data_IF_059600129036
#
_entry.id   IF_059600129036
#
_cell.length_a   1.000
_cell.length_b   1.000
_cell.length_c   1.000
_cell.angle_alpha   90.00
_cell.angle_beta   90.00
_cell.angle_gamma   90.00
#
_symmetry.space_group_name_H-M   'P 1'
#
loop_
_entity.id
_entity.type
_entity.pdbx_description
1 polymer ?
#
# COMPACT_ATOMS: atom_id res chain seq x y z
N UNK A 1 -5.83 3.84 -12.23
CA UNK A 1 -5.90 2.72 -12.00
C UNK A 1 -4.46 1.37 -12.65
N UNK A 2 -3.83 0.92 -11.53
CA UNK A 2 -2.61 0.40 -11.94
C UNK A 2 -1.95 -0.48 -10.98
N UNK A 3 -1.66 -1.67 -11.48
CA UNK A 3 -1.82 -2.83 -10.60
C UNK A 3 -0.08 -2.71 -9.79
N UNK A 4 0.41 -3.27 -8.82
CA UNK A 4 1.81 -3.38 -8.21
C UNK A 4 1.88 -4.75 -7.63
N UNK A 5 3.47 -5.14 -7.86
CA UNK A 5 3.89 -6.17 -7.32
C UNK A 5 3.86 -6.34 -5.47
N UNK A 6 3.16 -7.83 -5.21
CA UNK A 6 3.88 -7.77 -3.88
C UNK A 6 5.17 -7.25 -3.05
N UNK A 7 6.48 -6.99 -4.01
CA UNK A 7 7.55 -6.50 -3.57
C UNK A 7 7.17 -5.08 -3.32
N UNK A 8 6.45 -3.98 -4.34
CA UNK A 8 6.69 -2.94 -4.30
C UNK A 8 5.36 -2.70 -2.98
N UNK A 9 4.82 -3.02 -3.01
CA UNK A 9 3.52 -3.38 -1.15
C UNK A 9 4.48 -3.04 0.20
N UNK A 10 5.38 -4.37 -0.49
CA UNK A 10 6.32 -4.21 1.26
C UNK A 10 7.46 -3.49 1.37
N UNK A 11 7.83 -2.83 -0.22
CA UNK A 11 8.81 -1.78 0.15
C UNK A 11 8.25 -0.21 -0.13
N UNK A 12 6.92 -0.06 -0.09
CA UNK A 12 6.35 1.51 -0.06
C UNK A 12 5.39 1.54 0.45
N UNK A 13 4.93 0.91 1.75
CA UNK A 13 3.27 0.74 2.51
C UNK A 13 4.24 0.04 3.74
N UNK A 14 4.01 1.20 4.65
CA UNK A 14 3.71 0.77 5.87
C UNK A 14 2.86 0.17 6.54
N UNK A 15 1.55 0.24 6.36
CA UNK A 15 0.33 -0.58 7.06
C UNK A 15 -0.69 -0.64 5.91
N UNK A 16 -1.45 -1.67 5.87
CA UNK A 16 -2.89 -2.36 5.41
C UNK A 16 -3.48 -2.58 6.58
N UNK A 17 -5.35 -1.82 6.15
CA UNK A 17 -6.21 -2.13 6.85
C UNK A 17 -7.27 -2.92 5.37
N UNK A 18 -7.85 -3.62 6.54
CA UNK A 18 -8.63 -4.37 5.66
C UNK A 18 -10.06 -4.71 6.56
N UNK A 19 -11.03 -4.77 5.77
CA UNK A 19 -12.47 -4.23 6.61
C UNK A 19 -12.54 -5.63 7.95
N UNK A 20 -11.48 -6.38 8.04
CA UNK A 20 -11.37 -7.75 9.16
C UNK A 20 -10.45 -7.03 9.67
N UNK A 21 -9.82 -5.60 10.02
CA UNK A 21 -8.53 -4.92 10.97
C UNK A 21 -7.30 -4.66 10.01
N UNK A 22 -6.10 -4.68 11.02
CA UNK A 22 -5.07 -4.43 10.55
C UNK A 22 -4.70 -5.58 9.81
N UNK A 23 -4.45 -5.38 8.56
CA UNK A 23 -3.45 -6.67 7.90
C UNK A 23 -1.94 -6.50 8.02
N UNK A 24 -1.59 -7.57 8.63
CA UNK A 24 0.16 -7.91 8.94
C UNK A 24 0.61 -7.74 7.25
N UNK A 25 1.95 -6.50 6.85
CA UNK A 25 2.64 -6.96 5.35
C UNK A 25 3.24 -8.05 5.43
N UNK A 26 3.62 -8.97 6.30
CA UNK A 26 3.80 -10.32 6.62
C UNK A 26 3.11 -11.08 5.84
N UNK A 27 1.71 -11.19 6.05
CA UNK A 27 0.89 -12.16 5.92
C UNK A 27 0.61 -11.93 4.15
N UNK A 28 1.07 -10.43 3.74
CA UNK A 28 0.70 -10.65 2.22
C UNK A 28 1.61 -11.30 1.20
N UNK A 29 2.88 -11.63 2.04
CA UNK A 29 3.71 -12.71 1.56
C UNK A 29 3.13 -14.41 1.20
N UNK A 30 2.40 -14.67 2.18
CA UNK A 30 0.82 -15.92 2.01
C UNK A 30 0.14 -15.36 0.84
N UNK A 31 -0.01 -14.73 0.56
CA UNK A 31 -1.61 -14.10 -0.93
C UNK A 31 -0.58 -15.20 -1.90
N UNK A 32 -1.61 -15.38 -2.88
CA UNK A 32 -1.07 -15.86 -4.58
C UNK A 32 -1.24 -14.33 -4.30
N UNK A 33 -0.16 -13.74 -5.17
CA UNK A 33 0.47 -12.60 -6.29
C UNK A 33 -0.67 -12.81 -7.60
N UNK A 34 -1.49 -12.06 -8.09
CA UNK A 34 -1.89 -12.69 -9.00
C UNK A 34 -1.51 -12.12 -10.35
N UNK A 35 -1.42 -12.78 -11.82
CA UNK A 35 -0.24 -12.63 -13.03
C UNK A 35 -0.47 -11.09 -13.09
N UNK A 36 -1.28 -10.34 -13.30
CA UNK A 36 -1.08 -8.65 -13.40
C UNK A 36 -0.91 -7.78 -12.09
N UNK A 37 -0.54 -8.45 -10.75
CA UNK A 37 -0.60 -8.10 -9.78
C UNK A 37 -1.71 -7.29 -8.97
N UNK A 38 -1.64 -6.85 -7.75
CA UNK A 38 -2.16 -6.09 -6.95
C UNK A 38 -3.21 -4.86 -7.70
N UNK A 39 -4.26 -5.25 -7.88
CA UNK A 39 -4.88 -3.50 -8.44
C UNK A 39 -4.93 -2.49 -7.33
N UNK A 40 -4.67 -1.66 -8.06
CA UNK A 40 -4.82 -0.32 -7.09
C UNK A 40 -6.07 0.98 -7.53
N UNK A 41 -6.09 1.84 -6.78
CA UNK A 41 -7.38 2.77 -7.06
C UNK A 41 -6.20 4.15 -7.23
N UNK A 42 -5.18 3.62 -7.01
CA UNK A 42 -3.71 5.20 -7.67
C UNK A 42 -4.35 4.90 -9.47
N UNK A 43 -3.49 6.16 -10.19
CA UNK A 43 -3.27 6.29 -11.13
C UNK A 43 -1.75 6.26 -11.18
N UNK A 44 -1.10 6.40 -13.01
CA UNK A 44 0.27 6.02 -12.61
C UNK A 44 1.65 7.34 -12.53
N UNK A 45 0.92 8.45 -12.06
CA UNK A 45 1.88 9.49 -11.14
C UNK A 45 1.51 9.26 -9.94
N UNK A 46 0.26 8.87 -9.30
CA UNK A 46 0.35 8.24 -7.53
C UNK A 46 1.15 7.71 -7.52
N UNK A 47 1.19 6.50 -8.04
CA UNK A 47 2.27 5.51 -7.78
C UNK A 47 3.46 6.00 -8.01
N UNK A 48 3.60 6.78 -8.93
CA UNK A 48 5.11 7.31 -8.61
C UNK A 48 5.75 8.59 -7.32
N UNK A 49 4.54 9.38 -7.10
CA UNK A 49 4.59 9.96 -5.95
C UNK A 49 4.83 8.98 -4.51
N UNK A 50 4.10 7.47 -4.45
CA UNK A 50 4.30 6.42 -3.66
C UNK A 50 5.83 6.10 -3.91
N UNK A 51 6.13 5.63 -4.57
CA UNK A 51 7.54 5.42 -4.84
C UNK A 51 8.77 5.89 -4.94
N UNK A 52 8.42 7.71 -4.93
CA UNK A 52 9.55 9.00 -4.32
C UNK A 52 9.26 8.97 -2.39
N UNK A 53 8.07 8.11 -2.12
CA UNK A 53 8.04 8.76 -0.31
C UNK A 53 6.82 10.28 -0.63
N UNK A 54 6.64 10.50 -1.25
CA UNK A 54 6.18 11.89 -1.52
C UNK A 54 4.76 12.08 -1.38
N UNK A 55 3.84 10.92 -1.30
CA UNK A 55 2.34 10.83 -1.08
C UNK A 55 2.42 10.40 0.13
N UNK A 56 1.74 11.20 0.86
CA UNK A 56 1.05 11.28 2.49
C UNK A 56 -0.40 10.32 2.27
N UNK A 57 -1.09 10.71 1.33
CA UNK A 57 -2.54 10.13 1.04
C UNK A 57 -2.76 8.36 1.12
N UNK A 58 -3.64 8.27 2.22
CA UNK A 58 -3.91 6.74 1.78
C UNK A 58 -4.47 6.85 0.68
N UNK A 59 -4.49 5.05 0.08
CA UNK A 59 -4.83 4.92 -1.31
C UNK A 59 -5.30 3.30 -0.89
N UNK A 60 -6.03 2.86 -1.95
CA UNK A 60 -6.84 1.33 -2.19
C UNK A 60 -6.26 0.51 -2.49
N UNK A 61 -5.71 -0.63 -2.58
CA UNK A 61 -5.19 -2.13 -2.98
C UNK A 61 -6.31 -3.41 -3.18
N UNK A 62 -6.27 -3.61 -3.95
CA UNK A 62 -7.19 -5.09 -3.96
C UNK A 62 -6.59 -6.20 -3.60
N UNK A 63 -6.97 -7.03 -2.41
CA UNK A 63 -5.83 -8.24 -1.33
C UNK A 63 -7.09 -8.87 -2.58
N UNK A 64 -6.89 -10.35 -3.20
CA UNK A 64 -7.16 -11.33 -3.64
C UNK A 64 -7.52 -12.10 -2.49
N UNK A 65 -8.41 -12.85 -1.78
CA UNK A 65 -8.71 -13.86 -0.47
C UNK A 65 -8.80 -13.18 0.62
N UNK A 66 -8.42 -12.07 0.83
CA UNK A 66 -8.25 -11.22 2.21
C UNK A 66 -9.55 -10.74 2.55
N UNK A 67 -10.13 -9.79 1.58
CA UNK A 67 -11.29 -8.69 2.64
C UNK A 67 -11.86 -8.07 1.14
N UNK A 68 -11.57 -8.16 -0.05
CA UNK A 68 -11.64 -6.85 -0.96
C UNK A 68 -10.81 -5.89 -0.89
N UNK A 69 -11.41 -4.45 -1.28
CA UNK A 69 -10.67 -3.43 -1.22
C UNK A 69 -9.71 -3.05 0.36
N UNK A 70 -8.03 -3.45 0.38
CA UNK A 70 -7.70 -2.76 1.67
C UNK A 70 -7.05 -1.18 1.60
N UNK A 71 -7.20 -0.53 2.64
CA UNK A 71 -6.55 0.77 2.64
C UNK A 71 -4.84 0.46 3.27
N UNK A 72 -4.68 1.21 2.51
CA UNK A 72 -2.73 1.37 2.02
C UNK A 72 -2.29 2.47 2.68
N UNK A 73 -1.17 2.39 3.81
CA UNK A 73 -1.17 3.55 4.45
C UNK A 73 0.94 3.87 3.35
N UNK A 74 0.91 5.02 2.68
CA UNK A 74 2.42 4.95 2.19
C UNK A 74 3.45 5.21 3.39
N UNK A 75 4.76 4.55 3.08
CA UNK A 75 6.09 5.59 3.62
C UNK A 75 5.64 6.69 3.12
N UNK A 76 6.24 7.81 4.23
CA UNK A 76 6.54 8.77 4.10
C UNK A 76 7.74 9.19 4.10
N UNK A 77 9.11 9.61 2.94
CA UNK A 77 10.16 10.16 3.52
C UNK A 77 10.63 10.69 4.39
N UNK A 78 9.48 11.92 4.71
CA UNK A 78 9.57 12.66 5.59
C UNK A 78 9.23 12.38 6.89
N UNK A 79 9.95 11.72 8.15
CA UNK A 79 8.94 11.79 9.20
C UNK A 79 8.35 13.02 9.65
N UNK A 80 7.08 13.87 9.92
CA UNK A 80 7.17 14.93 10.63
C UNK A 80 8.21 14.90 11.56
N UNK A 81 8.96 15.87 11.30
CA UNK A 81 9.80 16.07 12.84
C UNK A 81 8.60 16.55 13.61
N UNK A 82 8.14 15.75 14.37
CA UNK A 82 7.49 16.37 16.04
C UNK A 82 8.38 17.03 15.92
N UNK A 83 7.93 18.56 15.73
CA UNK A 83 8.53 19.80 16.64
C UNK A 83 7.79 19.62 18.11
N UNK A 84 8.80 18.96 18.78
CA UNK A 84 8.84 19.51 20.12
C UNK A 84 8.80 20.98 20.64
N UNK A 85 7.13 21.45 21.02
CA UNK A 85 7.14 22.40 21.97
C UNK A 85 7.40 22.45 23.19
#
# INVERSE_FOLDING_TARGET
MVSVSKRWILDNIQKLYCSSGILDLEDIKDFDEPEEGFETNLDKIEKLEVEKGERRETFRILIPGGSGWAEAFPFTAHPEETSEY
#
